data_IF_930939846607
#
_entry.id   IF_930939846607
#
_cell.length_a   1.000
_cell.length_b   1.000
_cell.length_c   1.000
_cell.angle_alpha   90.00
_cell.angle_beta   90.00
_cell.angle_gamma   90.00
#
_symmetry.space_group_name_H-M   'P 1'
#
loop_
_entity.id
_entity.type
_entity.pdbx_description
1 polymer ?
#
# COMPACT_ATOMS: atom_id res chain seq x y z
N UNK A 1 -1.10 5.17 3.60
CA UNK A 1 -0.71 5.89 4.77
C UNK A 1 -1.64 5.74 5.32
N UNK A 2 -2.24 6.07 6.20
CA UNK A 2 -3.93 6.01 7.42
C UNK A 2 -3.90 7.17 8.12
N UNK A 3 -5.29 7.36 8.46
CA UNK A 3 -5.75 8.43 9.11
C UNK A 3 -4.96 8.11 10.34
N UNK A 4 -4.57 9.44 10.76
CA UNK A 4 -4.47 10.01 12.05
C UNK A 4 -2.30 9.20 12.21
N UNK A 5 -2.01 8.55 11.07
CA UNK A 5 -0.75 7.75 11.35
C UNK A 5 0.08 8.83 11.60
N UNK A 6 0.75 9.98 11.32
CA UNK A 6 1.70 11.02 11.63
C UNK A 6 1.02 11.57 13.12
N UNK A 7 -0.18 11.81 13.40
CA UNK A 7 -0.75 12.61 14.79
C UNK A 7 -1.55 13.94 13.57
N UNK A 8 -1.44 14.72 14.56
CA UNK A 8 -1.72 17.02 14.10
C UNK A 8 -2.48 16.65 12.52
N UNK A 9 -3.69 16.11 12.68
CA UNK A 9 -4.49 16.22 11.45
C UNK A 9 -3.44 15.24 10.05
N UNK A 10 -2.94 14.55 10.07
CA UNK A 10 -2.56 14.01 9.21
C UNK A 10 -3.59 13.09 8.73
N UNK A 11 -3.38 12.82 7.33
CA UNK A 11 -5.04 11.46 6.78
C UNK A 11 -4.05 10.63 5.75
N UNK A 12 -5.09 9.29 5.82
CA UNK A 12 -4.77 8.48 4.79
C UNK A 12 -5.24 8.68 3.55
N UNK A 13 -4.87 8.33 2.81
CA UNK A 13 -5.48 8.83 0.68
C UNK A 13 -6.89 7.60 1.10
N UNK A 14 -7.00 6.73 1.55
CA UNK A 14 -8.41 5.50 1.45
C UNK A 14 -9.18 6.14 2.16
N UNK A 15 -9.22 7.24 2.95
CA UNK A 15 -10.10 8.09 3.39
C UNK A 15 -10.86 9.05 2.19
N UNK A 16 -10.59 9.08 1.18
CA UNK A 16 -10.20 10.53 0.21
C UNK A 16 -11.18 8.94 -0.97
N UNK A 17 -10.57 8.48 -1.28
CA UNK A 17 -11.63 7.19 -2.44
C UNK A 17 -12.66 6.94 -2.92
N UNK A 18 -13.89 7.18 -1.71
CA UNK A 18 -15.40 7.49 -1.49
C UNK A 18 -16.03 8.32 -2.40
N UNK A 19 -14.81 9.55 -2.58
CA UNK A 19 -14.90 10.67 -3.56
C UNK A 19 -14.87 10.40 -5.12
N UNK A 20 -13.99 9.81 -5.27
CA UNK A 20 -13.48 8.97 -6.58
C UNK A 20 -14.60 7.91 -6.92
N UNK A 21 -15.42 7.02 -6.85
CA UNK A 21 -15.74 5.50 -6.82
C UNK A 21 -17.43 5.85 -6.26
N UNK A 22 -17.94 4.80 -7.20
CA UNK A 22 -19.30 4.99 -7.41
C UNK A 22 -19.99 3.40 -6.76
N UNK A 23 -19.08 3.17 -5.66
CA UNK A 23 -19.60 1.89 -5.22
C UNK A 23 -18.49 2.26 -3.25
N UNK A 24 -19.63 1.94 -2.79
CA UNK A 24 -19.40 2.02 -1.01
C UNK A 24 -17.71 1.60 -0.75
N UNK A 25 -17.04 2.24 0.13
CA UNK A 25 -15.81 2.55 0.08
C UNK A 25 -15.59 1.85 1.50
N UNK A 26 -14.94 0.97 2.06
CA UNK A 26 -14.47 0.78 3.33
C UNK A 26 -12.88 0.81 3.46
N UNK A 27 -12.81 1.91 4.69
CA UNK A 27 -11.29 2.01 4.64
C UNK A 27 -10.93 0.91 5.79
N UNK A 28 -10.24 0.21 5.56
CA UNK A 28 -9.52 -0.56 6.74
C UNK A 28 -8.05 -0.84 6.80
N UNK A 29 -7.81 0.34 6.52
CA UNK A 29 -6.32 0.41 6.92
C UNK A 29 -5.93 1.19 8.28
N UNK A 30 -4.62 0.85 8.93
CA UNK A 30 -4.19 0.71 10.19
C UNK A 30 -3.00 1.50 10.33
N UNK A 31 -2.70 2.41 11.21
CA UNK A 31 -1.63 3.34 10.87
C UNK A 31 -0.44 2.39 11.74
N UNK A 32 0.75 2.12 11.34
CA UNK A 32 2.05 1.89 12.11
C UNK A 32 1.66 -0.06 11.37
N UNK A 33 1.32 -0.48 10.70
CA UNK A 33 1.11 -1.58 10.14
C UNK A 33 1.77 -2.15 9.47
N UNK A 34 2.55 -3.54 8.79
CA UNK A 34 3.16 -4.15 8.14
C UNK A 34 2.54 -4.84 7.69
N UNK A 35 2.52 -5.66 6.25
CA UNK A 35 2.12 -6.87 5.93
C UNK A 35 2.06 -7.72 6.91
N UNK A 36 3.06 -8.08 7.75
CA UNK A 36 3.55 -9.34 8.75
C UNK A 36 2.09 -8.60 9.69
N UNK A 37 2.44 -7.54 10.90
CA UNK A 37 1.59 -7.11 11.65
C UNK A 37 0.61 -7.02 11.35
N UNK A 38 -0.21 -7.01 9.92
CA UNK A 38 -1.73 -7.05 9.61
C UNK A 38 -1.99 -7.96 9.45
N UNK A 39 -1.11 -9.16 9.35
CA UNK A 39 -1.71 -11.32 9.37
C UNK A 39 -2.00 -11.66 11.00
N UNK A 40 -0.61 -11.08 11.69
CA UNK A 40 -0.25 -11.36 12.88
C UNK A 40 -1.69 -10.44 13.69
N UNK A 41 -2.11 -9.90 13.26
CA UNK A 41 -3.19 -9.11 14.67
C UNK A 41 -4.60 -9.50 13.60
N UNK A 42 -4.51 -10.69 12.85
CA UNK A 42 -6.12 -11.19 12.56
C UNK A 42 -6.48 -10.10 11.43
N UNK A 43 -6.01 -9.32 11.21
CA UNK A 43 -6.72 -8.07 10.38
C UNK A 43 -7.35 -8.23 8.94
N UNK A 44 -6.52 -9.43 8.14
CA UNK A 44 -6.55 -10.03 6.42
C UNK A 44 -8.12 -10.79 6.75
N UNK A 45 -8.14 -11.56 8.03
CA UNK A 45 -8.93 -12.40 8.21
C UNK A 45 -10.17 -12.04 8.91
N UNK A 46 -10.19 -10.89 9.52
CA UNK A 46 -11.20 -9.98 9.81
C UNK A 46 -12.24 -9.07 8.21
N UNK A 47 -11.06 -8.99 7.19
CA UNK A 47 -11.60 -8.62 5.92
C UNK A 47 -12.33 -9.68 5.40
N UNK A 48 -11.53 -11.14 5.03
CA UNK A 48 -11.89 -12.47 4.52
C UNK A 48 -13.61 -12.62 5.05
N UNK A 49 -13.53 -12.05 6.27
CA UNK A 49 -14.95 -12.66 7.09
C UNK A 49 -16.40 -11.79 6.41
N UNK A 50 -15.84 -10.48 5.73
CA UNK A 50 -16.79 -9.66 5.51
C UNK A 50 -17.07 -9.61 4.22
N UNK A 51 -16.46 -10.43 3.31
CA UNK A 51 -16.24 -10.18 1.38
C UNK A 51 -18.00 -10.89 1.35
N UNK A 52 -18.06 -10.33 0.18
CA UNK A 52 -19.18 -11.47 -0.41
C UNK A 52 -18.38 -11.41 -2.00
N UNK A 53 -18.92 -12.53 -2.90
CA UNK A 53 -18.74 -12.31 -4.27
C UNK A 53 -18.93 -10.94 -5.04
N UNK A 54 -17.88 -10.47 -5.98
CA UNK A 54 -18.12 -8.91 -6.40
C UNK A 54 -17.37 -8.20 -5.77
N UNK A 55 -17.13 -8.19 -4.54
CA UNK A 55 -16.50 -7.01 -3.95
C UNK A 55 -14.97 -6.95 -4.00
N UNK A 56 -14.50 -5.70 -3.88
CA UNK A 56 -12.61 -5.56 -4.19
C UNK A 56 -12.36 -5.67 -2.82
N UNK A 57 -10.82 -5.58 -3.04
CA UNK A 57 -9.69 -5.57 -1.71
C UNK A 57 -8.10 -4.82 -2.65
N UNK A 58 -8.52 -3.58 -2.32
CA UNK A 58 -7.17 -2.80 -1.98
C UNK A 58 -6.17 -3.39 -1.49
N UNK A 59 -5.11 -3.68 -1.69
CA UNK A 59 -4.21 -3.71 -0.45
C UNK A 59 -2.76 -3.38 -1.08
N UNK A 60 -2.48 -2.68 -0.27
CA UNK A 60 -1.17 -1.39 0.06
C UNK A 60 0.01 -1.57 1.62
N UNK A 61 1.32 -2.01 0.92
CA UNK A 61 2.19 -2.03 2.58
C UNK A 61 3.50 -1.87 1.93
N UNK A 62 4.21 -1.66 2.56
CA UNK A 62 5.86 -1.26 2.66
C UNK A 62 6.27 -0.35 3.70
N UNK A 63 5.74 0.58 3.89
CA UNK A 63 6.41 2.02 4.65
C UNK A 63 6.79 1.06 6.37
N UNK A 64 5.82 0.10 6.67
CA UNK A 64 6.79 -0.35 7.58
C UNK A 64 7.14 -1.47 7.60
N UNK A 65 7.53 -2.14 6.49
CA UNK A 65 7.60 -3.77 6.51
C UNK A 65 9.44 -3.75 5.90
N UNK A 66 10.17 -2.75 6.38
CA UNK A 66 11.80 -2.61 6.13
C UNK A 66 12.22 -3.27 7.86
N UNK A 67 13.63 -3.45 7.85
CA UNK A 67 14.33 -3.97 8.78
C UNK A 67 14.50 -5.38 8.77
N UNK A 68 13.80 -6.18 8.40
CA UNK A 68 13.70 -7.91 7.69
C UNK A 68 15.41 -8.38 8.17
N UNK A 69 16.41 -8.18 7.64
CA UNK A 69 17.82 -8.50 7.72
C UNK A 69 18.73 -7.92 9.03
N UNK A 70 17.60 -7.58 9.66
CA UNK A 70 18.45 -7.72 11.42
C UNK A 70 17.34 -8.67 12.22
N UNK A 71 16.44 -8.92 11.74
CA UNK A 71 15.47 -10.08 12.52
C UNK A 71 16.56 -11.54 12.95
N UNK A 72 16.52 -11.90 14.34
CA UNK A 72 17.18 -12.60 15.32
C UNK A 72 18.67 -12.48 15.22
N UNK A 73 18.87 -11.14 15.00
CA UNK A 73 20.34 -10.86 15.48
C UNK A 73 20.40 -10.00 16.91
N UNK A 74 21.94 -10.37 17.39
CA UNK A 74 21.57 -10.09 18.86
C UNK A 74 21.84 -8.36 19.23
N UNK A 75 21.61 -8.01 18.16
CA UNK A 75 21.60 -5.78 18.49
C UNK A 75 20.35 -5.55 17.88
N UNK A 76 19.17 -6.20 17.81
CA UNK A 76 18.06 -6.09 16.99
C UNK A 76 16.94 -6.33 17.60
N UNK A 77 16.25 -5.69 18.09
CA UNK A 77 14.71 -6.01 19.06
C UNK A 77 13.54 -5.45 18.07
N UNK A 78 12.75 -6.85 17.94
CA UNK A 78 11.93 -6.96 16.82
C UNK A 78 10.85 -6.16 17.55
N UNK A 79 10.47 -5.68 16.89
CA UNK A 79 9.18 -4.00 16.70
C UNK A 79 7.66 -4.79 16.27
N UNK A 80 7.69 -6.57 15.86
CA UNK A 80 6.89 -6.69 15.19
C UNK A 80 6.32 -6.41 14.04
N UNK A 81 7.00 -5.90 13.07
CA UNK A 81 6.77 -4.84 12.00
C UNK A 81 7.28 -5.65 10.70
N UNK A 82 9.05 -5.78 10.96
CA UNK A 82 9.78 -6.46 9.51
C UNK A 82 9.33 -7.50 9.00
N UNK A 83 8.97 -7.45 8.20
CA UNK A 83 9.08 -8.87 6.99
C UNK A 83 10.15 -9.62 6.72
N UNK A 84 10.57 -10.75 6.76
CA UNK A 84 11.71 -11.32 6.54
C UNK A 84 12.13 -10.95 4.97
N UNK A 85 13.25 -10.92 4.67
CA UNK A 85 14.18 -10.81 3.30
C UNK A 85 13.65 -12.11 2.55
N UNK A 86 13.21 -11.98 1.13
CA UNK A 86 13.13 -12.42 0.12
C UNK A 86 11.47 -12.21 -0.81
N UNK A 87 11.61 -12.84 -1.57
CA UNK A 87 10.52 -12.95 -2.69
C UNK A 87 9.27 -14.35 -2.21
N UNK A 88 10.25 -15.12 -1.78
CA UNK A 88 9.42 -16.79 -2.06
C UNK A 88 8.78 -16.87 -0.59
N UNK A 89 8.55 -18.57 -0.02
CA UNK A 89 8.74 -19.13 1.40
C UNK A 89 10.16 -18.69 2.52
N UNK A 90 10.61 -17.98 2.24
CA UNK A 90 11.78 -17.68 3.16
C UNK A 90 11.64 -17.56 4.71
N UNK A 91 11.95 -17.63 5.51
CA UNK A 91 11.47 -17.31 7.11
C UNK A 91 12.68 -16.90 7.38
N UNK A 92 12.53 -16.11 8.78
CA UNK A 92 13.59 -15.65 9.59
C UNK A 92 12.93 -16.07 11.21
N UNK A 93 13.71 -16.61 11.55
CA UNK A 93 13.60 -16.50 13.63
C UNK A 93 13.27 -15.53 14.23
N UNK A 94 12.96 -15.05 15.04
CA UNK A 94 12.88 -13.96 15.71
C UNK A 94 12.44 -13.55 17.05
N UNK A 95 12.39 -13.00 18.06
CA UNK A 95 11.99 -12.81 19.31
C UNK A 95 10.94 -11.18 19.29
N UNK A 96 9.56 -11.74 19.38
CA UNK A 96 8.70 -10.91 20.11
C UNK A 96 8.30 -10.96 21.07
N UNK A 97 8.83 -10.06 21.65
CA UNK A 97 7.51 -9.62 23.72
C UNK A 97 7.95 -11.02 24.28
N UNK A 98 9.73 -11.61 23.94
CA UNK A 98 9.92 -12.79 24.82
C UNK A 98 9.79 -13.92 24.52
N UNK A 99 8.46 -14.15 22.90
CA UNK A 99 8.15 -15.03 22.45
C UNK A 99 8.91 -15.23 21.15
N UNK A 100 9.14 -17.10 20.69
CA UNK A 100 10.01 -16.97 19.71
C UNK A 100 8.87 -16.60 18.31
N UNK A 101 8.82 -16.38 17.52
CA UNK A 101 8.31 -16.20 16.03
C UNK A 101 9.24 -16.47 15.27
N UNK A 102 8.10 -17.36 13.85
CA UNK A 102 8.18 -17.13 12.90
C UNK A 102 7.94 -15.97 12.04
N UNK A 103 8.82 -15.48 11.05
CA UNK A 103 8.57 -14.10 10.14
C UNK A 103 8.55 -14.57 8.53
N UNK A 104 7.71 -14.85 8.05
CA UNK A 104 7.67 -14.92 6.74
C UNK A 104 8.39 -13.81 5.85
N UNK A 105 8.45 -13.23 4.23
CA UNK A 105 8.38 -12.63 3.32
C UNK A 105 7.34 -11.86 3.24
N UNK A 106 7.43 -10.68 2.12
CA UNK A 106 6.15 -9.42 2.34
C UNK A 106 5.32 -10.04 1.19
N UNK A 107 5.83 -11.15 0.27
CA UNK A 107 5.35 -11.68 -1.20
C UNK A 107 4.28 -12.68 -0.25
N UNK A 108 4.94 -13.59 0.48
CA UNK A 108 4.27 -14.19 1.04
C UNK A 108 2.84 -14.43 1.86
N UNK A 109 3.36 -12.87 3.14
CA UNK A 109 1.87 -12.46 3.83
C UNK A 109 0.62 -11.79 2.74
N UNK A 110 1.17 -11.37 1.46
CA UNK A 110 0.23 -10.79 0.88
C UNK A 110 -0.24 -11.44 -0.55
N UNK A 111 0.43 -12.66 -0.84
CA UNK A 111 -0.33 -13.68 -1.44
C UNK A 111 -1.22 -14.24 -0.96
N UNK A 112 -0.66 -14.98 0.33
CA UNK A 112 -1.99 -15.80 1.28
C UNK A 112 -3.37 -15.18 1.81
N UNK A 113 -3.22 -13.62 1.82
CA UNK A 113 -3.96 -12.99 1.81
C UNK A 113 -5.06 -12.73 0.62
N UNK A 114 -4.31 -12.34 -0.33
CA UNK A 114 -5.23 -12.14 -1.44
C UNK A 114 -5.46 -13.23 -2.05
N UNK A 115 -4.96 -14.46 -2.26
CA UNK A 115 -5.75 -15.82 -2.87
C UNK A 115 -7.49 -16.23 -1.40
N UNK A 116 -6.94 -15.66 -0.31
CA UNK A 116 -8.13 -16.45 0.34
C UNK A 116 -9.22 -14.98 0.37
N UNK A 117 -8.88 -13.64 -0.26
CA UNK A 117 -10.06 -12.94 -0.51
C UNK A 117 -10.36 -13.51 -2.36
N UNK A 118 -9.92 -13.83 -2.85
CA UNK A 118 -9.78 -14.50 -4.53
C UNK A 118 -11.08 -15.72 -4.54
N UNK A 119 -10.65 -16.57 -3.21
CA UNK A 119 -11.34 -17.67 -2.98
C UNK A 119 -12.78 -17.41 -2.36
N UNK A 120 -13.15 -16.45 -2.15
CA UNK A 120 -14.42 -15.49 -1.64
C UNK A 120 -15.20 -14.84 -3.05
N UNK A 121 -14.54 -15.17 -3.62
CA UNK A 121 -14.98 -14.13 -5.05
C UNK A 121 -14.79 -13.00 -5.45
N UNK A 122 -13.86 -12.05 -4.05
CA UNK A 122 -13.54 -10.69 -4.35
C UNK A 122 -12.76 -10.72 -5.48
N UNK A 123 -12.66 -9.46 -5.73
CA UNK A 123 -11.26 -9.16 -7.04
C UNK A 123 -10.31 -8.74 -6.01
N UNK A 124 -8.74 -8.39 -6.51
CA UNK A 124 -7.83 -8.23 -5.75
C UNK A 124 -7.37 -7.04 -6.14
N UNK A 125 -6.69 -5.35 -5.86
CA UNK A 125 -6.07 -4.89 -6.42
C UNK A 125 -4.57 -4.42 -5.59
N UNK A 126 -3.44 -5.20 -6.00
CA UNK A 126 -2.58 -5.05 -5.39
C UNK A 126 -1.80 -3.22 -5.65
N UNK A 127 -1.62 -2.20 -4.65
CA UNK A 127 -0.77 -1.48 -4.76
C UNK A 127 0.57 -0.75 -4.12
N UNK A 128 1.42 -0.49 -5.23
CA UNK A 128 2.79 -0.13 -4.59
C UNK A 128 2.55 0.70 -3.55
N UNK A 129 3.90 0.94 -2.53
CA UNK A 129 3.42 1.85 -1.07
C UNK A 129 3.68 3.03 -1.96
N UNK A 130 3.09 4.23 -1.38
CA UNK A 130 3.25 5.57 -1.35
C UNK A 130 4.48 6.33 -1.09
N UNK A 131 5.52 7.30 -2.31
CA UNK A 131 6.66 7.50 -1.73
C UNK A 131 6.29 8.38 -0.50
N UNK A 132 7.84 8.88 -0.01
CA UNK A 132 7.85 9.54 1.53
C UNK A 132 8.02 10.88 0.59
N UNK A 133 8.14 12.06 1.13
CA UNK A 133 8.34 13.13 0.41
C UNK A 133 9.61 13.17 -0.33
N UNK A 134 9.70 13.60 -1.96
CA UNK A 134 10.68 13.14 -2.68
C UNK A 134 11.28 14.65 -2.98
N UNK A 135 11.05 15.86 -2.45
CA UNK A 135 11.84 16.83 -2.43
C UNK A 135 12.37 17.13 -1.09
N UNK A 136 12.59 16.45 -0.24
CA UNK A 136 12.81 16.46 1.17
C UNK A 136 14.57 17.24 1.12
N UNK A 137 15.45 16.53 -0.25
CA UNK A 137 16.60 17.02 -0.24
C UNK A 137 16.73 18.49 -0.93
N UNK A 138 15.54 19.28 -1.25
CA UNK A 138 15.93 20.09 -2.12
C UNK A 138 15.68 20.06 -3.44
N UNK A 139 15.76 18.94 -3.73
CA UNK A 139 15.38 18.07 -5.83
C UNK A 139 14.57 17.19 -5.76
N UNK A 140 13.92 17.33 -6.54
CA UNK A 140 12.98 15.94 -6.62
C UNK A 140 14.05 14.63 -7.16
N UNK A 141 13.66 13.35 -6.17
CA UNK A 141 14.73 12.64 -6.53
C UNK A 141 13.08 11.27 -5.89
N UNK A 142 12.93 10.88 -6.67
CA UNK A 142 12.09 9.56 -6.79
C UNK A 142 12.91 8.27 -6.71
N UNK A 143 13.23 7.60 -5.70
CA UNK A 143 13.97 6.27 -5.75
C UNK A 143 13.08 4.86 -5.42
N UNK A 144 12.51 4.26 -6.05
CA UNK A 144 11.14 3.37 -5.58
C UNK A 144 11.94 2.32 -4.25
N UNK A 145 11.43 2.10 -3.67
CA UNK A 145 11.91 1.15 -2.14
C UNK A 145 11.89 -0.35 -2.81
N UNK A 146 12.24 -1.10 -1.85
CA UNK A 146 12.45 -2.69 -2.74
C UNK A 146 10.67 -2.97 -2.49
N UNK A 147 9.76 -2.91 -1.89
CA UNK A 147 8.47 -3.09 -1.50
C UNK A 147 7.75 -2.71 -2.85
N UNK A 148 7.86 -1.58 -3.31
CA UNK A 148 7.73 -1.57 -4.67
C UNK A 148 7.56 -2.32 -5.84
N UNK A 149 8.72 -3.27 -5.86
CA UNK A 149 9.42 -3.97 -6.85
C UNK A 149 8.25 -5.49 -5.88
N UNK A 150 8.40 -5.78 -4.75
CA UNK A 150 7.52 -7.21 -3.90
C UNK A 150 5.99 -6.62 -4.36
N UNK A 151 5.45 -5.37 -4.59
CA UNK A 151 3.92 -5.35 -4.57
C UNK A 151 3.78 -5.76 -6.17
N UNK A 152 4.54 -5.71 -6.96
CA UNK A 152 4.65 -5.83 -8.48
C UNK A 152 4.89 -7.40 -8.58
N UNK A 153 5.79 -8.16 -8.09
CA UNK A 153 5.58 -9.41 -8.28
C UNK A 153 4.58 -10.44 -7.37
N UNK A 154 3.73 -9.52 -6.37
CA UNK A 154 2.72 -10.35 -6.00
C UNK A 154 1.65 -10.46 -6.82
N UNK A 155 1.70 -8.92 -7.87
CA UNK A 155 0.76 -8.84 -8.41
C UNK A 155 0.90 -9.57 -10.03
N UNK A 156 1.96 -10.18 -10.11
CA UNK A 156 2.04 -10.68 -11.35
C UNK A 156 1.88 -11.95 -11.06
N UNK A 157 1.73 -12.37 -9.87
CA UNK A 157 2.15 -13.96 -9.15
C UNK A 157 0.28 -14.07 -9.06
N UNK A 158 -0.31 -13.20 -8.74
CA UNK A 158 -2.19 -13.45 -9.12
C UNK A 158 -2.85 -13.16 -10.03
N UNK A 159 -2.22 -12.80 -11.18
CA UNK A 159 -2.36 -12.54 -12.30
C UNK A 159 -2.32 -13.06 -12.94
N UNK A 160 -1.35 -14.36 -13.22
CA UNK A 160 -1.03 -15.64 -13.80
C UNK A 160 -1.70 -16.47 -12.97
N UNK A 161 -2.38 -16.11 -11.80
CA UNK A 161 -3.23 -17.42 -11.15
C UNK A 161 -4.94 -17.33 -11.53
N UNK A 162 -5.92 -16.28 -11.33
CA UNK A 162 -6.60 -15.73 -11.82
C UNK A 162 -6.70 -14.39 -12.23
N UNK A 163 -8.05 -14.00 -13.02
CA UNK A 163 -8.15 -13.03 -14.05
C UNK A 163 -8.55 -12.08 -13.26
N UNK A 164 -8.88 -12.24 -11.88
CA UNK A 164 -9.34 -10.89 -10.91
C UNK A 164 -8.42 -10.01 -10.13
N UNK A 165 -7.05 -10.25 -10.46
CA UNK A 165 -6.20 -9.81 -9.83
C UNK A 165 -5.56 -8.03 -10.95
N UNK A 166 -5.11 -7.16 -10.05
CA UNK A 166 -4.33 -5.83 -11.02
C UNK A 166 -3.56 -5.14 -10.03
N UNK A 167 -2.67 -4.99 -10.63
CA UNK A 167 -1.60 -3.79 -10.43
C UNK A 167 -2.01 -2.37 -10.66
N UNK A 168 -1.62 -1.45 -9.51
CA UNK A 168 -1.71 -0.17 -9.39
C UNK A 168 -0.06 0.47 -9.01
N UNK A 169 0.45 0.82 -9.94
CA UNK A 169 2.32 1.14 -9.63
C UNK A 169 1.43 2.52 -8.75
N UNK A 170 1.09 2.88 -7.72
CA UNK A 170 0.51 3.96 -7.13
C UNK A 170 1.69 4.55 -6.93
N UNK A 171 2.63 4.27 -6.11
CA UNK A 171 3.88 4.94 -5.80
C UNK A 171 4.32 5.67 -6.96
N UNK A 172 4.12 5.50 -8.21
CA UNK A 172 4.85 6.36 -9.35
C UNK A 172 3.97 7.25 -10.23
N UNK A 173 2.65 6.87 -9.93
CA UNK A 173 1.58 7.92 -10.08
C UNK A 173 1.81 9.51 -9.24
N UNK A 174 2.32 8.98 -8.08
CA UNK A 174 2.22 9.93 -6.98
C UNK A 174 3.11 10.62 -7.17
N UNK A 175 4.55 9.92 -7.25
CA UNK A 175 5.25 10.94 -7.64
C UNK A 175 5.84 11.52 -9.04
N UNK A 176 5.02 11.51 -10.13
CA UNK A 176 4.83 11.84 -10.93
C UNK A 176 3.91 12.98 -10.84
N UNK A 177 3.00 13.14 -9.90
CA UNK A 177 2.04 14.52 -9.75
C UNK A 177 3.05 15.23 -8.74
N UNK A 178 4.15 14.81 -7.55
CA UNK A 178 4.49 15.50 -6.48
C UNK A 178 5.73 16.08 -7.53
N UNK A 179 6.40 15.48 -8.42
CA UNK A 179 7.28 16.27 -9.51
C UNK A 179 6.45 17.22 -10.02
N UNK A 180 5.36 17.16 -10.55
CA UNK A 180 4.64 18.70 -11.56
C UNK A 180 4.45 19.51 -9.93
N UNK A 181 3.54 19.30 -9.25
CA UNK A 181 2.93 19.95 -7.99
C UNK A 181 4.49 21.04 -7.47
N UNK A 182 5.59 20.60 -7.93
CA UNK A 182 6.87 21.05 -7.29
C UNK A 182 6.97 21.55 -6.00
N UNK A 183 8.40 21.79 -5.63
CA UNK A 183 8.73 21.20 -4.09
C UNK A 183 7.72 21.92 -3.09
N UNK A 184 7.48 23.41 -2.86
CA UNK A 184 6.92 24.60 -1.98
C UNK A 184 5.59 23.46 -1.83
N UNK A 185 4.75 22.94 -2.74
CA UNK A 185 3.41 22.48 -2.21
C UNK A 185 3.55 21.34 -2.03
N UNK A 186 4.69 20.54 -2.47
CA UNK A 186 4.40 18.51 -1.51
C UNK A 186 5.35 19.05 -0.42
N UNK A 187 6.24 19.76 -0.16
CA UNK A 187 6.48 20.24 1.75
C UNK A 187 5.29 20.51 2.05
N UNK A 188 4.54 21.12 1.87
CA UNK A 188 3.22 21.70 2.54
C UNK A 188 2.38 20.51 2.93
N UNK A 189 2.61 19.02 2.15
CA UNK A 189 2.13 18.10 2.36
C UNK A 189 2.33 17.52 3.31
N UNK A 190 4.18 17.08 3.96
CA UNK A 190 4.90 16.88 4.81
C UNK A 190 5.01 17.79 6.40
N UNK A 191 4.03 18.09 6.41
CA UNK A 191 4.27 19.47 8.03
C UNK A 191 5.17 18.75 9.04
N UNK A 192 4.50 17.69 9.57
CA UNK A 192 4.90 16.80 10.16
C UNK A 192 6.48 15.62 10.15
N UNK A 193 6.52 15.24 9.24
CA UNK A 193 7.45 14.41 8.54
C UNK A 193 7.75 13.96 7.46
N UNK A 194 8.50 13.20 7.31
CA UNK A 194 7.98 12.79 5.54
C UNK A 194 7.61 12.02 4.83
N UNK A 195 6.66 11.26 5.92
CA UNK A 195 5.82 9.95 5.05
C UNK A 195 4.42 10.51 5.73
N UNK A 196 3.94 11.28 6.56
CA UNK A 196 2.46 10.67 6.66
C UNK A 196 2.22 12.45 5.74
N UNK A 197 0.63 12.17 4.76
CA UNK A 197 0.55 13.78 4.56
C UNK A 197 -0.49 14.14 5.00
N UNK A 198 -0.55 15.85 5.04
CA UNK A 198 -1.67 16.39 5.20
C UNK A 198 -3.12 16.28 4.82
N UNK A 199 -4.43 16.72 4.60
CA UNK A 199 -5.33 16.36 3.77
C UNK A 199 -4.88 16.09 2.73
N UNK A 200 -4.26 17.90 2.14
CA UNK A 200 -4.23 17.98 0.60
C UNK A 200 -3.51 16.79 -0.10
N UNK A 201 -2.15 16.56 0.46
CA UNK A 201 -1.52 15.20 0.10
C UNK A 201 -1.83 14.05 0.12
N UNK A 202 -3.16 13.74 0.67
CA UNK A 202 -3.81 12.41 0.59
C UNK A 202 -4.77 12.29 -0.34
N UNK A 203 -5.31 13.75 -0.87
CA UNK A 203 -6.52 13.62 -1.61
C UNK A 203 -5.81 13.46 -3.13
N UNK A 204 -4.16 13.83 -2.94
CA UNK A 204 -3.36 13.97 -4.52
C UNK A 204 -2.98 12.22 -4.56
N UNK A 205 -2.75 11.85 -3.35
CA UNK A 205 -2.17 10.55 -3.47
C UNK A 205 -3.73 9.40 -4.08
N UNK A 206 -4.56 9.95 -3.77
CA UNK A 206 -5.72 9.19 -3.42
C UNK A 206 -5.97 9.51 -5.14
N UNK A 207 -5.72 10.28 -6.07
CA UNK A 207 -6.47 11.06 -7.38
C UNK A 207 -5.32 10.14 -8.46
N UNK A 208 -4.14 10.36 -7.41
CA UNK A 208 -2.65 9.37 -8.24
C UNK A 208 -3.09 7.93 -8.57
N UNK A 209 -3.73 7.15 -7.32
CA UNK A 209 -4.27 6.09 -7.14
C UNK A 209 -5.26 5.49 -8.27
N UNK A 210 -6.41 6.29 -8.35
CA UNK A 210 -7.45 6.72 -9.46
C UNK A 210 -6.96 6.63 -10.91
N UNK A 211 -6.01 7.63 -11.28
CA UNK A 211 -5.45 7.78 -12.05
C UNK A 211 -4.82 6.25 -12.67
N UNK A 212 -3.83 5.91 -11.78
CA UNK A 212 -3.77 4.48 -12.04
C UNK A 212 -4.43 3.26 -12.38
N UNK A 213 -5.64 3.45 -11.60
CA UNK A 213 -6.77 2.39 -11.97
C UNK A 213 -6.94 2.59 -13.55
N UNK A 214 -7.72 3.74 -13.30
CA UNK A 214 -7.86 4.09 -15.05
C UNK A 214 -7.17 3.91 -16.26
N UNK A 215 -6.02 3.76 -15.89
CA UNK A 215 -5.18 3.47 -16.77
C UNK A 215 -4.75 1.96 -16.87
N UNK A 216 -4.86 1.54 -15.69
CA UNK A 216 -3.94 -0.06 -15.81
C UNK A 216 -5.33 -1.15 -15.43
N UNK A 217 -6.09 -0.74 -16.26
CA UNK A 217 -7.12 -2.14 -16.75
C UNK A 217 -8.13 -3.00 -16.05
N UNK A 218 -7.83 -2.59 -14.54
CA UNK A 218 -8.53 -3.05 -13.15
C UNK A 218 -10.24 -3.21 -13.84
N UNK A 219 -10.81 -4.23 -12.91
CA UNK A 219 -12.03 -4.41 -13.27
C UNK A 219 -12.83 -3.37 -12.57
N UNK A 220 -12.09 -2.92 -10.89
CA UNK A 220 -12.44 -1.82 -10.40
C UNK A 220 -12.67 -0.29 -10.97
N UNK A 221 -11.68 0.13 -11.91
CA UNK A 221 -12.07 1.24 -12.65
C UNK A 221 -13.06 1.88 -13.65
N UNK A 222 -14.16 0.48 -13.47
CA UNK A 222 -15.77 0.77 -14.34
C UNK A 222 -16.49 1.70 -13.36
N UNK A 223 -15.80 1.55 -11.96
CA UNK A 223 -16.59 1.89 -10.78
C UNK A 223 -16.16 4.02 -10.45
N UNK A 224 -14.80 4.55 -11.45
CA UNK A 224 -14.35 5.79 -11.09
C UNK A 224 -15.33 6.66 -11.44
N UNK A 225 -16.17 7.58 -10.89
CA UNK A 225 -17.03 8.90 -11.02
C UNK A 225 -16.63 9.73 -11.81
N UNK A 226 -15.42 9.84 -11.84
CA UNK A 226 -14.71 11.15 -13.08
C UNK A 226 -14.08 10.33 -14.29
N UNK A 227 -14.07 11.19 -15.25
CA UNK A 227 -13.35 10.63 -16.42
C UNK A 227 -12.33 10.84 -16.48
N UNK A 228 -11.33 9.75 -17.26
CA UNK A 228 -9.54 9.98 -17.02
C UNK A 228 -8.81 11.01 -17.36
N UNK A 229 -9.72 11.49 -18.19
CA UNK A 229 -9.27 13.12 -18.91
C UNK A 229 -9.10 14.15 -18.09
N UNK A 230 -9.95 13.93 -16.82
CA UNK A 230 -10.14 14.95 -15.71
C UNK A 230 -9.12 14.52 -14.46
N UNK A 231 -8.84 13.40 -14.42
CA UNK A 231 -7.94 12.98 -13.40
C UNK A 231 -6.35 13.60 -13.50
N UNK A 232 -5.60 13.97 -12.65
CA UNK A 232 -4.41 14.62 -12.85
C UNK A 232 -3.60 13.54 -13.05
N UNK A 233 -2.62 14.40 -14.29
CA UNK A 233 -1.39 13.38 -14.46
C UNK A 233 -1.32 12.26 -16.13
N UNK A 234 -0.77 11.73 -16.60
CA UNK A 234 -0.95 10.79 -17.56
C UNK A 234 0.00 9.13 -17.25
N UNK A 235 -1.01 8.81 -18.58
CA UNK A 235 -1.11 7.18 -18.13
C UNK A 235 0.64 6.68 -18.47
N UNK A 236 1.16 5.91 -17.44
CA UNK A 236 2.59 5.30 -17.71
C UNK A 236 2.51 4.42 -18.46
#
# INVERSE_FOLDING_TARGET
MAEQGGKNGTEGWGHYLQYSLSIPVVNRAFAGRSARSFTDQSRFAAIEALLQPGDFVVVEFGHNDGGGALLGTANYTDNGRPACPGEGDETCASVLNGTAVTVHTYNWYLLRAARSFLAKGASVVVSSMTPTNPWETGAFVYDPPIFVGYAEDVAETLEAEEEESAFVNHGRYEADEFERLGKDVVDSFFLMDHTHTQPEGADVAAKAFVKGLACGGSSLSRYIVNATEDIPGVCL
#
